data_IF_825295464152
#
_entry.id   IF_825295464152
#
_cell.length_a   1.000
_cell.length_b   1.000
_cell.length_c   1.000
_cell.angle_alpha   90.00
_cell.angle_beta   90.00
_cell.angle_gamma   90.00
#
_symmetry.space_group_name_H-M   'P 1'
#
loop_
_entity.id
_entity.type
_entity.pdbx_description
1 polymer ?
#
# COMPACT_ATOMS: atom_id res chain seq x y z
N UNK A 1 7.20 27.13 -14.44
CA UNK A 1 6.14 27.14 -14.27
C UNK A 1 5.50 25.43 -14.68
N UNK A 2 5.87 24.64 -13.89
CA UNK A 2 5.17 23.65 -14.01
C UNK A 2 3.98 23.30 -13.13
N UNK A 3 2.51 23.65 -13.59
CA UNK A 3 1.71 23.72 -12.98
C UNK A 3 1.27 21.58 -12.78
N UNK A 4 1.72 21.48 -12.07
CA UNK A 4 1.45 19.85 -11.38
C UNK A 4 -0.18 19.74 -11.11
N UNK A 5 -0.53 19.21 -12.39
CA UNK A 5 -2.45 18.78 -12.35
C UNK A 5 -2.77 18.39 -10.74
N UNK A 6 -3.69 19.42 -10.25
CA UNK A 6 -4.21 19.36 -9.05
C UNK A 6 -4.97 17.48 -9.02
N UNK A 7 -4.85 16.47 -7.93
CA UNK A 7 -5.29 15.21 -7.91
C UNK A 7 -6.99 15.58 -8.12
N UNK A 8 -7.44 15.03 -9.40
CA UNK A 8 -8.97 15.41 -9.52
C UNK A 8 -9.68 14.51 -8.55
N UNK A 9 -10.33 15.31 -7.88
CA UNK A 9 -11.18 15.10 -6.95
C UNK A 9 -12.18 13.97 -6.99
N UNK A 10 -11.47 12.60 -6.40
CA UNK A 10 -12.42 11.52 -6.43
C UNK A 10 -13.90 12.12 -5.45
N UNK A 11 -14.98 11.70 -6.15
CA UNK A 11 -15.92 11.67 -5.18
C UNK A 11 -15.56 11.12 -3.39
N UNK A 12 -15.97 11.52 -2.94
CA UNK A 12 -16.07 11.43 -1.43
C UNK A 12 -16.75 9.54 -1.68
N UNK A 13 -17.62 9.59 -2.01
CA UNK A 13 -18.68 8.40 -1.76
C UNK A 13 -18.14 7.14 -2.33
N UNK A 14 -17.36 7.07 -3.03
CA UNK A 14 -17.01 6.04 -4.33
C UNK A 14 -15.54 5.88 -3.86
N UNK A 15 -15.18 5.91 -2.53
CA UNK A 15 -13.84 5.40 -2.01
C UNK A 15 -13.52 3.80 -1.39
N UNK A 16 -12.75 3.43 -2.55
CA UNK A 16 -12.69 1.78 -1.83
C UNK A 16 -11.19 1.96 -1.82
N UNK A 17 -10.90 1.38 -0.52
CA UNK A 17 -9.49 1.30 0.28
C UNK A 17 -8.97 0.34 -0.88
N UNK A 18 -7.77 0.45 -0.60
CA UNK A 18 -6.92 -0.47 -1.25
C UNK A 18 -5.11 -1.03 -0.63
N UNK A 19 -5.00 -2.13 -0.28
CA UNK A 19 -3.95 -2.36 -0.33
C UNK A 19 -2.64 -2.31 -1.64
N UNK A 20 -1.67 -1.90 -1.37
CA UNK A 20 -0.25 -1.70 -2.25
C UNK A 20 1.08 -2.54 -1.68
N UNK A 21 1.01 -3.41 -2.43
CA UNK A 21 3.00 -4.18 -1.73
C UNK A 21 3.59 -4.06 -2.92
N UNK A 22 4.85 -2.85 -2.65
CA UNK A 22 5.55 -3.36 -3.35
C UNK A 22 6.95 -3.54 -3.03
N UNK A 23 7.55 -4.70 -3.82
CA UNK A 23 9.23 -5.38 -3.48
C UNK A 23 9.79 -4.60 -4.23
N UNK A 24 10.76 -3.54 -3.13
CA UNK A 24 11.53 -2.80 -3.20
C UNK A 24 13.02 -3.56 -3.21
N UNK A 25 14.38 -3.49 -4.26
CA UNK A 25 15.51 -3.56 -4.12
C UNK A 25 16.35 -2.43 -3.94
N UNK A 26 17.00 -1.71 -5.59
CA UNK A 26 17.46 -0.62 -5.57
C UNK A 26 16.68 0.19 -6.33
N UNK A 27 15.84 -0.06 -6.73
CA UNK A 27 14.35 0.07 -7.67
C UNK A 27 13.29 -0.86 -7.07
N UNK A 28 12.03 0.08 -7.39
CA UNK A 28 10.78 -0.52 -7.68
C UNK A 28 10.99 -2.46 -8.95
N UNK A 29 10.91 -3.08 -8.35
CA UNK A 29 10.92 -4.64 -9.00
C UNK A 29 9.39 -5.22 -9.29
N UNK A 30 8.31 -4.99 -8.34
CA UNK A 30 7.80 -5.67 -8.60
C UNK A 30 6.34 -4.62 -7.36
N UNK A 31 5.06 -4.68 -8.02
CA UNK A 31 4.19 -4.14 -7.07
C UNK A 31 2.20 -5.05 -7.34
N UNK A 32 2.06 -5.06 -6.18
CA UNK A 32 0.85 -5.70 -5.62
C UNK A 32 -0.13 -4.52 -5.64
N UNK A 33 -1.54 -4.75 -6.08
CA UNK A 33 -2.49 -3.86 -5.70
C UNK A 33 -3.77 -4.81 -6.10
N UNK A 34 -4.30 -4.85 -4.32
CA UNK A 34 -5.96 -4.79 -4.24
C UNK A 34 -6.70 -4.40 -3.19
N UNK A 35 -8.12 -4.00 -4.31
CA UNK A 35 -9.01 -3.48 -3.30
C UNK A 35 -9.45 -4.01 -2.39
N UNK A 36 -9.71 -3.75 -1.21
CA UNK A 36 -9.90 -4.53 0.00
C UNK A 36 -11.56 -3.73 0.50
N UNK A 37 -12.31 -4.48 1.18
CA UNK A 37 -13.46 -4.30 1.75
C UNK A 37 -13.49 -3.20 3.15
N UNK A 38 -12.37 -4.02 4.17
CA UNK A 38 -12.37 -3.40 5.25
C UNK A 38 -10.82 -3.31 5.52
N UNK A 39 -10.66 -2.34 6.34
CA UNK A 39 -9.01 -2.16 6.54
C UNK A 39 -8.43 -2.97 8.14
N UNK A 40 -9.34 -4.14 8.72
CA UNK A 40 -9.27 -5.09 9.42
C UNK A 40 -8.01 -6.10 9.35
N UNK A 41 -7.38 -6.38 10.39
CA UNK A 41 -6.45 -7.46 10.37
C UNK A 41 -6.48 -8.72 9.55
N UNK A 42 -7.50 -9.52 9.75
CA UNK A 42 -8.19 -10.24 9.17
C UNK A 42 -8.32 -10.01 7.84
N UNK A 43 -8.54 -9.30 7.77
CA UNK A 43 -8.93 -8.46 5.93
C UNK A 43 -7.41 -8.73 5.09
N UNK A 44 -6.07 -7.58 6.17
CA UNK A 44 -5.03 -7.76 5.17
C UNK A 44 -4.02 -8.48 5.73
N UNK A 45 -4.06 -9.68 6.78
CA UNK A 45 -3.43 -10.02 6.84
C UNK A 45 -2.68 -11.37 6.06
N UNK A 46 -4.13 -12.07 5.66
CA UNK A 46 -4.30 -13.08 4.50
C UNK A 46 -3.37 -13.01 3.03
N UNK A 47 -4.07 -11.35 2.88
CA UNK A 47 -3.34 -10.80 1.64
C UNK A 47 -1.62 -10.95 1.66
N UNK A 48 -1.27 -9.95 2.68
CA UNK A 48 0.28 -9.88 3.00
C UNK A 48 0.98 -10.86 2.83
N UNK A 49 0.35 -12.07 3.66
CA UNK A 49 1.39 -13.46 3.65
C UNK A 49 1.05 -14.15 2.50
N UNK A 50 0.04 -14.00 1.67
CA UNK A 50 -0.09 -14.75 0.26
C UNK A 50 1.20 -13.52 -0.78
N UNK A 51 1.47 -12.90 -0.73
CA UNK A 51 2.69 -12.02 -1.50
C UNK A 51 3.88 -12.08 -0.81
N UNK A 52 4.10 -12.09 0.32
CA UNK A 52 5.39 -12.32 0.81
C UNK A 52 6.18 -13.33 0.72
N UNK A 53 6.93 -13.39 0.55
CA UNK A 53 7.85 -14.67 1.34
C UNK A 53 7.76 -15.41 1.86
N UNK A 54 7.73 -16.76 2.48
CA UNK A 54 7.41 -17.28 3.71
C UNK A 54 8.74 -17.38 4.54
N UNK A 55 8.66 -16.95 6.16
CA UNK A 55 9.55 -17.35 6.83
C UNK A 55 10.38 -15.64 6.73
N UNK A 56 9.67 -14.43 6.36
CA UNK A 56 9.83 -12.80 6.00
C UNK A 56 9.46 -12.49 7.17
N UNK A 57 10.71 -11.60 7.49
CA UNK A 57 10.39 -10.66 8.44
C UNK A 57 9.61 -9.39 8.59
N UNK A 58 8.77 -9.33 9.11
CA UNK A 58 7.81 -7.80 8.79
C UNK A 58 7.90 -7.22 9.79
N UNK A 59 8.33 -5.73 9.46
CA UNK A 59 8.73 -4.70 10.64
C UNK A 59 7.62 -4.01 9.92
N UNK A 60 6.83 -3.02 11.44
CA UNK A 60 5.39 -2.24 11.38
C UNK A 60 5.96 -0.93 12.01
N UNK A 61 7.29 -0.77 12.12
CA UNK A 61 7.63 0.34 12.73
C UNK A 61 7.30 1.64 10.90
N UNK A 62 6.62 2.72 12.01
CA UNK A 62 6.13 3.82 10.87
C UNK A 62 7.71 4.15 9.91
N UNK A 63 7.45 4.20 8.59
CA UNK A 63 9.05 4.36 7.57
C UNK A 63 9.44 5.46 7.80
N UNK A 64 10.37 5.77 8.31
CA UNK A 64 11.18 7.01 8.91
C UNK A 64 11.04 8.38 8.01
N UNK A 65 10.82 8.05 6.81
CA UNK A 65 10.35 9.23 5.60
C UNK A 65 8.53 10.11 6.36
N UNK A 66 8.13 9.40 6.75
CA UNK A 66 6.96 9.72 7.32
C UNK A 66 6.79 10.75 8.63
N UNK A 67 7.76 10.20 9.94
CA UNK A 67 7.83 11.15 10.47
C UNK A 67 8.36 12.67 10.60
N UNK A 68 7.57 13.04 10.84
CA UNK A 68 7.66 14.80 10.26
C UNK A 68 7.58 14.91 11.75
#
# INVERSE_FOLDING_TARGET
>A
NYRCKSHRGRSPHNRTDAITIVEFKNNMTRAFAKTISNEEDATLLPIIMKQIKPLSTIYTDEFRSYSH
#
